data_IF_010429497448
#
_entry.id   IF_010429497448
#
_cell.length_a   1.000
_cell.length_b   1.000
_cell.length_c   1.000
_cell.angle_alpha   90.00
_cell.angle_beta   90.00
_cell.angle_gamma   90.00
#
_symmetry.space_group_name_H-M   'P 1'
#
loop_
_entity.id
_entity.type
_entity.pdbx_description
1 polymer ?
#
# COMPACT_ATOMS: atom_id res chain seq x y z
N UNK A 1 47.69 -25.18 -20.46
CA UNK A 1 49.24 -24.28 -19.75
C UNK A 1 50.59 -25.48 -20.05
N UNK A 2 51.39 -24.81 -20.58
CA UNK A 2 52.69 -24.96 -21.72
C UNK A 2 54.01 -24.62 -21.23
N UNK A 3 55.02 -25.69 -21.09
CA UNK A 3 56.29 -25.18 -20.20
C UNK A 3 56.84 -26.11 -21.57
N UNK A 4 58.00 -24.94 -22.22
CA UNK A 4 58.77 -25.03 -23.18
C UNK A 4 60.21 -24.39 -23.16
N UNK A 5 60.44 -24.66 -22.32
CA UNK A 5 62.16 -24.54 -21.99
C UNK A 5 62.70 -25.88 -20.87
N UNK A 6 64.19 -25.90 -20.61
CA UNK A 6 64.18 -27.21 -20.04
C UNK A 6 64.50 -26.79 -18.45
N UNK A 7 64.57 -25.35 -18.48
CA UNK A 7 64.53 -25.05 -17.11
C UNK A 7 63.27 -24.21 -16.39
N UNK A 8 62.03 -24.56 -17.06
CA UNK A 8 61.18 -24.79 -16.51
C UNK A 8 60.17 -26.10 -16.02
N UNK A 9 59.56 -25.90 -14.57
CA UNK A 9 59.41 -27.16 -14.21
C UNK A 9 57.87 -25.92 -13.20
N UNK A 10 56.70 -27.39 -13.63
CA UNK A 10 55.30 -26.89 -12.83
C UNK A 10 55.37 -27.86 -11.13
N UNK A 11 55.22 -26.76 -10.44
CA UNK A 11 55.62 -26.62 -9.14
C UNK A 11 54.42 -26.83 -7.99
N UNK A 12 54.27 -27.32 -6.85
CA UNK A 12 53.29 -27.27 -6.17
C UNK A 12 54.03 -26.92 -4.69
N UNK A 13 53.43 -26.42 -3.82
CA UNK A 13 53.14 -25.88 -2.09
C UNK A 13 52.08 -25.71 -1.59
N UNK A 14 52.27 -25.73 -0.29
CA UNK A 14 51.37 -25.13 0.81
C UNK A 14 51.74 -23.83 1.76
N UNK A 15 50.44 -23.22 1.92
CA UNK A 15 51.10 -22.14 2.54
C UNK A 15 51.11 -22.58 3.98
N UNK A 16 50.79 -23.88 4.15
CA UNK A 16 50.94 -24.20 5.77
C UNK A 16 51.15 -25.33 5.96
N UNK A 17 51.48 -26.10 6.74
CA UNK A 17 51.43 -27.93 7.12
C UNK A 17 50.25 -28.13 7.34
N UNK A 18 49.74 -29.72 6.58
CA UNK A 18 48.71 -30.34 6.83
C UNK A 18 48.55 -30.54 8.21
N UNK A 19 46.91 -30.97 8.48
CA UNK A 19 46.62 -31.61 9.77
C UNK A 19 46.39 -32.68 9.44
N UNK A 20 46.32 -33.72 9.01
CA UNK A 20 46.54 -35.30 8.86
C UNK A 20 47.12 -35.91 6.95
N UNK A 21 46.50 -34.92 6.08
CA UNK A 21 46.73 -35.45 4.86
C UNK A 21 47.81 -34.42 3.59
N UNK A 22 48.15 -35.12 2.87
CA UNK A 22 48.87 -34.83 2.04
C UNK A 22 48.09 -34.70 0.87
N UNK A 23 48.31 -33.62 -0.20
CA UNK A 23 47.63 -33.23 -1.22
C UNK A 23 47.81 -34.21 -2.23
N UNK A 24 47.12 -35.38 -2.81
CA UNK A 24 47.35 -35.82 -4.18
C UNK A 24 47.22 -35.18 -5.52
N UNK A 25 48.28 -35.14 -6.42
CA UNK A 25 48.01 -34.12 -7.55
C UNK A 25 48.10 -35.18 -8.57
N UNK A 26 46.61 -35.01 -9.52
CA UNK A 26 47.11 -36.10 -10.83
C UNK A 26 47.06 -34.79 -12.11
N UNK A 27 47.80 -35.12 -12.97
CA UNK A 27 48.24 -34.25 -14.60
C UNK A 27 48.02 -35.32 -15.53
N UNK A 28 47.90 -34.89 -16.43
CA UNK A 28 47.31 -35.41 -17.89
C UNK A 28 47.99 -34.30 -18.31
N UNK A 29 49.71 -34.55 -19.58
CA UNK A 29 50.16 -33.62 -19.93
C UNK A 29 50.49 -34.59 -21.69
N UNK A 30 50.69 -34.07 -22.48
CA UNK A 30 50.60 -34.30 -24.11
C UNK A 30 52.29 -34.02 -23.63
N UNK A 31 53.49 -34.42 -23.92
CA UNK A 31 55.13 -34.27 -24.30
C UNK A 31 54.89 -34.24 -25.50
N UNK A 32 55.29 -33.53 -26.55
CA UNK A 32 55.69 -32.93 -27.97
C UNK A 32 57.07 -32.78 -27.96
N UNK A 33 57.87 -33.74 -28.93
CA UNK A 33 58.58 -32.84 -29.88
C UNK A 33 58.51 -33.03 -31.27
N UNK A 34 57.97 -32.23 -31.87
CA UNK A 34 58.42 -31.81 -33.91
C UNK A 34 56.70 -32.21 -34.06
N UNK A 35 56.32 -33.56 -34.46
CA UNK A 35 55.30 -33.91 -35.34
C UNK A 35 54.70 -35.37 -34.42
N UNK A 36 55.65 -35.61 -32.76
CA UNK A 36 54.85 -36.94 -32.20
C UNK A 36 54.30 -36.24 -30.73
N UNK A 37 53.57 -36.97 -30.51
CA UNK A 37 52.57 -36.29 -29.02
C UNK A 37 52.41 -37.44 -28.74
N UNK A 38 52.80 -37.49 -27.39
CA UNK A 38 52.80 -38.64 -25.99
C UNK A 38 51.60 -38.35 -24.80
N UNK A 39 50.47 -38.79 -24.86
CA UNK A 39 49.85 -38.19 -23.87
C UNK A 39 50.43 -38.83 -22.69
N UNK A 40 50.46 -38.30 -21.07
CA UNK A 40 51.59 -39.20 -20.35
C UNK A 40 50.24 -38.81 -19.26
N UNK A 41 50.27 -39.65 -17.91
CA UNK A 41 49.55 -39.78 -17.13
C UNK A 41 50.76 -39.48 -15.72
N UNK A 42 50.62 -38.44 -14.94
CA UNK A 42 51.36 -38.27 -13.92
C UNK A 42 50.64 -38.25 -12.32
N UNK A 43 51.42 -38.99 -11.69
CA UNK A 43 50.49 -38.88 -10.14
C UNK A 43 51.79 -37.89 -8.87
N UNK A 44 51.48 -37.75 -8.35
CA UNK A 44 52.61 -36.64 -7.30
C UNK A 44 51.33 -36.43 -6.14
N UNK A 45 52.33 -35.96 -4.90
CA UNK A 45 51.83 -35.94 -3.90
C UNK A 45 52.38 -34.76 -3.07
N UNK A 46 51.62 -33.91 -2.40
CA UNK A 46 52.55 -32.32 -1.96
C UNK A 46 53.66 -32.81 -0.98
N UNK A 47 53.72 -32.10 -0.03
CA UNK A 47 55.34 -31.96 0.97
C UNK A 47 54.99 -30.97 1.94
N UNK A 48 53.84 -30.18 2.58
CA UNK A 48 53.54 -29.26 3.27
C UNK A 48 54.13 -28.18 2.25
N UNK A 49 54.79 -27.17 3.18
CA UNK A 49 55.40 -26.03 2.80
C UNK A 49 56.48 -25.99 1.27
N UNK A 50 56.79 -27.18 1.29
CA UNK A 50 58.08 -27.17 0.54
C UNK A 50 57.51 -27.68 -1.28
N UNK A 51 58.31 -27.11 -2.09
CA UNK A 51 57.69 -27.70 -3.33
C UNK A 51 57.66 -28.66 -4.00
N UNK A 52 57.20 -29.35 -4.27
CA UNK A 52 56.94 -30.33 -5.57
C UNK A 52 56.86 -30.14 -6.62
N UNK A 53 57.96 -30.70 -7.79
CA UNK A 53 57.94 -30.58 -9.10
C UNK A 53 56.95 -31.88 -9.36
N UNK A 54 55.69 -30.94 -9.94
CA UNK A 54 54.30 -32.11 -10.37
C UNK A 54 54.28 -32.27 -12.22
N UNK A 55 55.16 -31.77 -12.57
CA UNK A 55 55.06 -31.55 -14.09
C UNK A 55 57.19 -31.73 -14.42
N UNK A 56 58.04 -32.19 -14.54
CA UNK A 56 59.45 -32.04 -14.91
C UNK A 56 59.76 -31.52 -15.94
N UNK A 57 61.00 -30.74 -16.32
CA UNK A 57 60.97 -29.90 -17.23
C UNK A 57 61.46 -30.75 -18.92
N UNK A 58 60.79 -30.29 -19.97
CA UNK A 58 61.01 -31.04 -21.23
C UNK A 58 62.60 -31.48 -21.66
N UNK A 59 62.63 -32.78 -22.14
CA UNK A 59 64.01 -33.06 -22.49
C UNK A 59 64.10 -31.95 -23.84
N UNK A 60 65.07 -31.09 -24.30
CA UNK A 60 66.16 -30.56 -25.15
C UNK A 60 65.39 -30.57 -26.41
N UNK A 61 64.67 -29.28 -26.61
CA UNK A 61 63.69 -28.85 -27.96
C UNK A 61 62.29 -29.73 -27.46
N UNK A 62 61.69 -30.31 -26.60
CA UNK A 62 60.38 -31.08 -26.06
C UNK A 62 59.99 -30.03 -25.93
N UNK A 63 58.29 -30.25 -25.69
CA UNK A 63 57.39 -29.24 -24.94
C UNK A 63 56.48 -29.81 -24.33
N UNK A 64 55.74 -29.75 -23.14
CA UNK A 64 55.11 -30.30 -22.08
C UNK A 64 53.61 -29.51 -22.26
N UNK A 65 52.25 -29.90 -22.86
CA UNK A 65 51.21 -29.03 -22.61
C UNK A 65 49.91 -30.40 -22.04
N UNK A 66 49.95 -29.11 -20.49
CA UNK A 66 49.26 -29.95 -19.18
C UNK A 66 47.39 -29.90 -19.76
N UNK A 67 47.11 -30.70 -20.27
CA UNK A 67 45.58 -31.15 -20.75
C UNK A 67 44.65 -30.97 -19.99
N UNK A 68 45.15 -31.86 -18.81
CA UNK A 68 44.13 -31.70 -17.32
C UNK A 68 44.85 -32.15 -15.96
N UNK A 69 44.79 -31.41 -15.21
CA UNK A 69 44.90 -31.81 -13.83
C UNK A 69 43.77 -31.47 -12.30
N UNK A 70 43.96 -32.38 -11.63
CA UNK A 70 43.52 -32.28 -10.50
C UNK A 70 43.71 -32.40 -9.26
N UNK A 71 43.93 -31.81 -8.05
CA UNK A 71 44.58 -31.51 -6.82
C UNK A 71 43.50 -31.31 -5.90
N UNK A 72 42.78 -32.53 -5.12
CA UNK A 72 41.94 -32.60 -4.33
C UNK A 72 42.71 -32.32 -3.10
N UNK A 73 41.52 -31.51 -1.96
CA UNK A 73 42.69 -31.46 -0.74
C UNK A 73 41.44 -33.21 0.44
N UNK A 74 42.38 -33.87 0.66
CA UNK A 74 42.12 -34.90 1.00
C UNK A 74 42.63 -34.92 2.88
N UNK A 75 42.78 -33.60 2.91
CA UNK A 75 43.11 -33.40 4.83
C UNK A 75 41.89 -32.78 5.47
N UNK A 76 42.12 -32.77 6.91
CA UNK A 76 40.59 -33.01 7.28
C UNK A 76 40.36 -30.57 7.26
N UNK A 77 41.67 -30.17 7.45
CA UNK A 77 41.62 -28.77 7.17
C UNK A 77 41.41 -28.12 5.95
N UNK A 78 41.11 -27.08 6.09
CA UNK A 78 41.25 -26.01 4.87
C UNK A 78 42.51 -25.74 4.36
N UNK A 79 42.82 -25.96 3.29
CA UNK A 79 44.77 -26.18 2.66
C UNK A 79 44.31 -24.88 1.97
N UNK A 80 45.65 -23.97 2.04
CA UNK A 80 45.89 -22.99 1.01
C UNK A 80 46.87 -24.12 -0.12
N UNK A 81 46.91 -24.15 -1.12
CA UNK A 81 47.42 -24.85 -2.46
C UNK A 81 48.12 -23.34 -2.92
N UNK A 82 49.43 -23.57 -3.28
CA UNK A 82 50.29 -22.81 -4.56
C UNK A 82 50.13 -23.40 -5.57
N UNK A 83 50.41 -23.12 -6.90
CA UNK A 83 50.68 -23.88 -7.69
C UNK A 83 51.63 -22.45 -8.56
N UNK A 84 52.75 -23.24 -8.97
CA UNK A 84 53.94 -22.15 -9.18
C UNK A 84 54.68 -22.68 -10.59
N UNK A 85 54.52 -21.81 -11.81
CA UNK A 85 56.02 -21.96 -12.59
C UNK A 85 57.25 -21.41 -12.34
N UNK A 86 58.06 -22.88 -12.04
CA UNK A 86 59.56 -22.53 -11.55
C UNK A 86 60.21 -22.64 -13.00
N UNK A 87 61.45 -21.19 -12.87
CA UNK A 87 62.23 -21.22 -14.29
C UNK A 87 63.81 -20.85 -13.70
N UNK A 88 64.42 -22.04 -13.65
CA UNK A 88 65.66 -22.13 -12.93
C UNK A 88 65.75 -21.18 -11.91
N UNK A 89 65.58 -20.27 -11.65
CA UNK A 89 65.59 -18.98 -10.49
C UNK A 89 64.66 -18.32 -9.80
N UNK A 90 63.59 -18.49 -10.64
CA UNK A 90 62.52 -17.46 -10.50
C UNK A 90 61.15 -18.21 -10.36
N UNK A 91 60.14 -18.36 -9.38
CA UNK A 91 58.76 -18.68 -9.59
C UNK A 91 58.05 -18.12 -9.69
N UNK A 92 57.16 -17.92 -10.87
CA UNK A 92 55.77 -17.17 -10.90
C UNK A 92 54.39 -18.12 -10.29
N UNK A 93 53.85 -17.51 -9.50
CA UNK A 93 52.55 -18.25 -9.03
C UNK A 93 51.53 -18.08 -10.07
N UNK A 94 50.71 -18.91 -10.32
CA UNK A 94 49.84 -19.10 -11.60
C UNK A 94 48.41 -19.55 -10.53
N UNK A 95 48.23 -19.74 -9.99
CA UNK A 95 47.25 -19.45 -8.71
C UNK A 95 47.71 -20.01 -7.56
N UNK A 96 46.65 -19.12 -6.53
CA UNK A 96 46.36 -19.74 -4.85
C UNK A 96 45.28 -19.40 -4.48
N UNK A 97 44.92 -20.73 -4.40
CA UNK A 97 43.47 -21.02 -3.97
C UNK A 97 43.68 -21.42 -2.35
N UNK A 98 42.26 -22.02 -1.59
CA UNK A 98 42.11 -22.26 0.17
C UNK A 98 40.71 -23.22 -1.17
N UNK A 99 41.29 -24.47 -0.90
CA UNK A 99 40.07 -25.81 -0.43
C UNK A 99 40.16 -26.07 0.66
N UNK A 100 38.45 -26.14 0.77
CA UNK A 100 37.81 -26.85 1.93
C UNK A 100 38.13 -28.45 2.00
N UNK A 101 37.92 -29.11 3.27
CA UNK A 101 38.01 -30.52 2.97
C UNK A 101 37.05 -30.87 2.29
N UNK A 102 38.01 -32.05 1.02
CA UNK A 102 37.52 -32.46 0.10
C UNK A 102 36.83 -31.59 -1.43
N UNK A 103 37.22 -30.71 -1.39
CA UNK A 103 37.15 -29.86 -2.53
C UNK A 103 38.42 -30.51 -3.59
N UNK A 104 38.50 -30.14 -4.76
CA UNK A 104 38.89 -30.21 -5.88
C UNK A 104 39.52 -28.98 -6.92
N UNK A 105 40.63 -28.66 -6.84
CA UNK A 105 40.98 -27.46 -7.78
C UNK A 105 41.11 -28.62 -9.34
N UNK A 106 40.66 -27.86 -10.33
CA UNK A 106 40.70 -28.43 -11.58
C UNK A 106 40.78 -27.59 -12.34
N UNK A 107 41.84 -28.14 -13.00
CA UNK A 107 42.26 -27.06 -14.14
C UNK A 107 42.22 -28.46 -15.57
N UNK A 108 41.13 -27.82 -16.87
CA UNK A 108 41.22 -27.98 -18.08
C UNK A 108 41.69 -27.11 -19.30
N UNK A 109 42.65 -27.72 -20.26
CA UNK A 109 42.83 -26.63 -21.53
C UNK A 109 41.54 -25.91 -21.98
N UNK A 110 40.79 -26.07 -21.77
CA UNK A 110 39.00 -25.57 -22.07
C UNK A 110 38.87 -24.26 -21.82
N UNK A 111 38.65 -24.64 -20.50
CA UNK A 111 37.47 -24.28 -19.31
C UNK A 111 38.63 -23.46 -18.16
N UNK A 112 39.85 -23.76 -18.08
CA UNK A 112 40.90 -23.36 -17.08
C UNK A 112 40.89 -23.78 -15.90
N UNK A 113 41.22 -23.26 -14.75
CA UNK A 113 41.21 -23.34 -13.00
C UNK A 113 39.32 -22.93 -13.18
N UNK A 114 39.21 -24.09 -11.86
CA UNK A 114 37.64 -24.00 -11.76
C UNK A 114 38.11 -24.85 -9.77
N UNK A 115 37.24 -24.82 -8.88
CA UNK A 115 37.28 -25.71 -7.81
C UNK A 115 35.65 -26.45 -8.04
N UNK A 116 36.21 -27.86 -7.90
CA UNK A 116 34.65 -28.37 -7.15
C UNK A 116 34.52 -28.78 -5.93
N UNK A 117 33.18 -28.56 -5.94
CA UNK A 117 32.51 -28.71 -4.38
C UNK A 117 32.49 -29.58 -4.04
N UNK A 118 32.33 -30.34 -2.79
CA UNK A 118 32.07 -31.84 -2.38
C UNK A 118 30.71 -32.58 -3.13
N UNK A 119 29.84 -32.05 -3.86
CA UNK A 119 28.83 -32.35 -4.54
C UNK A 119 29.36 -32.54 -5.87
N UNK A 120 30.51 -32.20 -6.28
CA UNK A 120 30.49 -32.19 -7.82
C UNK A 120 29.99 -30.80 -8.55
N UNK A 121 29.73 -29.89 -7.91
CA UNK A 121 29.48 -28.97 -8.60
C UNK A 121 30.45 -27.87 -9.14
N UNK A 122 30.64 -27.03 -9.65
CA UNK A 122 32.17 -25.83 -9.79
C UNK A 122 31.54 -24.65 -8.63
N UNK A 123 32.40 -24.92 -7.90
CA UNK A 123 32.18 -23.66 -6.87
C UNK A 123 32.21 -22.49 -7.46
N UNK A 124 31.65 -21.48 -7.53
CA UNK A 124 31.64 -20.10 -8.31
C UNK A 124 31.22 -18.70 -7.53
N UNK A 125 32.64 -18.24 -7.38
CA UNK A 125 32.77 -17.41 -5.90
C UNK A 125 32.00 -16.49 -6.33
N UNK A 126 30.74 -16.35 -5.21
CA UNK A 126 30.74 -15.15 -4.43
C UNK A 126 29.13 -14.79 -5.31
N UNK A 127 29.12 -16.23 -6.56
CA UNK A 127 27.70 -15.89 -7.22
C UNK A 127 26.51 -16.97 -6.78
N UNK A 128 26.28 -17.31 -5.64
CA UNK A 128 25.03 -18.24 -5.46
C UNK A 128 23.77 -18.69 -6.29
N UNK A 129 23.62 -19.59 -6.97
CA UNK A 129 22.34 -19.39 -7.35
C UNK A 129 21.11 -19.26 -6.98
N UNK A 130 20.27 -18.50 -7.75
CA UNK A 130 18.91 -17.93 -7.04
C UNK A 130 18.03 -19.03 -6.94
N UNK A 131 17.75 -19.27 -5.33
CA UNK A 131 17.12 -19.98 -5.02
C UNK A 131 15.71 -19.17 -5.54
N UNK A 132 14.67 -20.15 -5.86
CA UNK A 132 13.08 -19.38 -6.30
C UNK A 132 12.18 -18.74 -4.82
N UNK A 133 11.99 -17.49 -5.51
CA UNK A 133 11.54 -16.70 -3.59
C UNK A 133 10.12 -17.57 -3.15
N UNK A 134 10.23 -18.06 -2.48
CA UNK A 134 9.63 -18.73 -1.57
C UNK A 134 8.36 -17.41 -0.06
N UNK A 135 8.93 -15.76 -0.18
CA UNK A 135 8.29 -15.24 0.49
C UNK A 135 7.37 -14.25 -0.69
N UNK A 136 5.71 -13.95 -0.37
CA UNK A 136 5.71 -12.59 -0.88
C UNK A 136 5.92 -11.50 -0.68
N UNK A 137 6.18 -10.63 -1.50
CA UNK A 137 6.72 -9.11 -2.03
C UNK A 137 6.32 -8.56 -0.81
N UNK A 138 7.22 -7.61 0.23
CA UNK A 138 6.58 -6.94 1.03
C UNK A 138 6.20 -5.54 0.31
N UNK A 139 4.98 -4.85 1.07
CA UNK A 139 5.07 -3.57 0.62
C UNK A 139 4.89 -2.70 2.09
N UNK A 140 5.44 -1.85 2.64
CA UNK A 140 5.32 -0.99 3.44
C UNK A 140 5.93 -0.73 4.73
N UNK A 141 7.29 -1.06 4.46
CA UNK A 141 7.93 -0.32 5.61
C UNK A 141 8.92 0.86 5.48
N UNK A 142 9.08 1.80 6.23
CA UNK A 142 9.95 2.97 6.35
C UNK A 142 11.47 2.83 6.01
N UNK A 143 11.65 3.93 4.87
CA UNK A 143 13.07 4.32 3.94
C UNK A 143 14.09 4.55 4.79
N UNK A 144 14.79 3.56 4.75
CA UNK A 144 15.96 3.44 5.61
C UNK A 144 16.80 3.33 4.53
N UNK A 145 18.44 3.54 4.51
CA UNK A 145 19.24 3.16 3.85
C UNK A 145 19.84 2.27 4.49
N UNK A 146 19.81 1.46 3.10
CA UNK A 146 20.63 -0.22 3.69
C UNK A 146 22.20 -0.15 2.91
N UNK A 147 23.02 -0.49 3.85
CA UNK A 147 24.18 -0.28 3.69
C UNK A 147 25.17 -1.27 2.72
N UNK A 148 24.76 -2.41 1.90
CA UNK A 148 25.12 -3.02 1.17
C UNK A 148 25.13 -3.29 -0.22
N UNK A 149 26.30 -3.70 -0.93
CA UNK A 149 27.17 -3.51 -2.53
C UNK A 149 26.30 -4.25 -3.24
N UNK A 150 25.43 -5.22 -3.64
CA UNK A 150 24.86 -6.07 -3.99
C UNK A 150 23.86 -5.50 -5.25
N UNK A 151 23.81 -5.98 -6.66
CA UNK A 151 23.03 -5.36 -7.38
C UNK A 151 21.25 -5.60 -7.14
N UNK A 152 20.78 -4.61 -7.15
CA UNK A 152 19.38 -4.34 -7.19
C UNK A 152 18.85 -5.50 -6.08
N UNK A 153 18.86 -5.33 -4.52
CA UNK A 153 18.50 -5.78 -3.65
C UNK A 153 16.87 -6.09 -3.13
N UNK A 154 16.93 -7.21 -2.50
CA UNK A 154 15.06 -7.63 -2.45
C UNK A 154 14.45 -6.40 -1.71
N UNK A 155 14.67 -5.82 -1.10
CA UNK A 155 14.24 -4.60 -0.77
C UNK A 155 13.77 -3.17 -2.03
N UNK A 156 14.15 -3.62 -3.25
CA UNK A 156 13.97 -2.42 -4.21
C UNK A 156 12.38 -2.16 -4.13
N UNK A 157 11.91 -0.95 -3.52
CA UNK A 157 10.73 -0.13 -3.35
C UNK A 157 10.88 0.58 -4.59
N UNK A 158 9.43 1.34 -5.11
CA UNK A 158 9.51 2.37 -5.95
C UNK A 158 9.00 3.14 -5.13
N UNK A 159 9.46 4.68 -4.11
CA UNK A 159 9.12 5.52 -3.77
C UNK A 159 7.99 6.15 -4.08
N UNK A 160 6.47 6.02 -4.12
CA UNK A 160 5.46 6.83 -4.56
C UNK A 160 5.53 7.49 -3.85
N UNK A 161 6.08 9.12 -3.67
CA UNK A 161 5.92 10.35 -2.41
C UNK A 161 4.09 10.48 -2.65
N UNK A 162 3.75 10.24 -1.16
CA UNK A 162 2.44 10.98 -1.01
C UNK A 162 2.19 12.17 -1.52
N UNK A 163 1.11 12.83 -1.95
CA UNK A 163 1.58 14.05 -2.47
C UNK A 163 1.17 14.83 -0.72
N UNK A 164 2.15 15.85 -1.31
CA UNK A 164 2.34 17.01 0.16
C UNK A 164 1.08 17.40 0.56
N UNK A 165 0.62 17.39 2.04
CA UNK A 165 -0.64 17.67 2.53
C UNK A 165 -1.44 18.40 1.43
N UNK A 166 -2.60 18.81 1.21
CA UNK A 166 -3.58 19.35 0.83
C UNK A 166 -4.61 19.38 -0.59
N UNK A 167 -4.55 17.82 -0.83
CA UNK A 167 -5.14 17.35 -1.54
C UNK A 167 -6.07 15.96 -1.70
N UNK A 168 -7.66 16.27 -1.85
CA UNK A 168 -8.33 17.15 -2.64
C UNK A 168 -8.52 18.00 -1.53
N UNK A 169 -8.60 19.12 -1.50
CA UNK A 169 -9.41 20.20 -0.86
C UNK A 169 -11.26 19.59 -0.37
N UNK A 170 -12.01 19.22 -0.01
CA UNK A 170 -12.95 19.69 0.39
C UNK A 170 -13.55 19.08 1.83
N UNK A 171 -14.52 20.54 2.71
CA UNK A 171 -15.29 20.60 3.67
C UNK A 171 -15.96 19.10 4.69
N UNK A 172 -15.06 19.26 5.80
CA UNK A 172 -16.61 19.75 6.85
C UNK A 172 -15.41 19.50 7.85
N UNK A 173 -16.14 19.35 9.08
CA UNK A 173 -16.06 20.32 10.86
C UNK A 173 -14.91 18.95 11.75
N UNK A 174 -14.65 17.86 11.59
CA UNK A 174 -13.39 16.71 12.23
C UNK A 174 -13.18 15.96 11.66
N UNK A 175 -12.18 15.59 10.87
CA UNK A 175 -11.66 14.69 9.71
C UNK A 175 -10.43 13.46 10.79
N UNK A 176 -11.16 12.29 10.04
CA UNK A 176 -10.01 11.01 10.49
C UNK A 176 -9.13 10.15 9.68
N UNK A 177 -8.50 10.29 9.77
CA UNK A 177 -7.56 9.51 8.75
C UNK A 177 -7.61 8.55 8.20
N UNK A 178 -8.09 7.47 7.27
CA UNK A 178 -8.29 6.30 6.77
C UNK A 178 -6.64 5.57 6.95
N UNK A 179 -6.38 4.62 7.70
CA UNK A 179 -5.37 4.09 8.58
C UNK A 179 -4.66 2.75 7.47
N UNK A 180 -5.51 2.42 6.53
CA UNK A 180 -4.77 1.73 5.11
C UNK A 180 -3.82 2.27 4.63
N UNK A 181 -2.91 0.82 4.07
CA UNK A 181 -1.65 1.13 3.53
C UNK A 181 -1.86 0.53 2.19
N UNK A 182 -2.77 0.45 1.20
CA UNK A 182 -2.96 -0.16 0.02
C UNK A 182 -3.58 1.30 -0.96
N UNK A 183 -3.08 1.28 -2.71
CA UNK A 183 -2.99 2.21 -3.26
C UNK A 183 -4.71 2.47 -3.34
N UNK A 184 -4.85 3.91 -2.90
CA UNK A 184 -6.29 4.48 -3.15
C UNK A 184 -6.76 3.79 -1.56
N UNK A 185 -7.22 4.78 -0.70
CA UNK A 185 -7.82 4.64 0.75
C UNK A 185 -8.93 3.49 -0.04
N UNK A 186 -9.30 2.50 0.49
CA UNK A 186 -9.94 1.07 0.55
C UNK A 186 -11.27 1.43 0.93
N UNK A 187 -10.61 2.16 2.64
CA UNK A 187 -11.55 2.72 3.09
C UNK A 187 -12.28 3.92 2.91
N UNK A 188 -12.14 4.79 1.62
CA UNK A 188 -12.59 6.47 1.58
C UNK A 188 -13.97 6.11 2.06
N UNK A 189 -14.91 6.60 2.84
CA UNK A 189 -16.06 6.34 3.38
C UNK A 189 -16.68 8.36 3.23
N UNK A 190 -17.25 8.54 2.39
CA UNK A 190 -18.19 9.66 2.18
C UNK A 190 -19.04 9.91 3.51
N UNK A 191 -19.13 10.69 3.98
CA UNK A 191 -20.35 10.99 5.35
C UNK A 191 -21.36 11.43 4.42
N UNK A 192 -22.61 10.73 5.25
CA UNK A 192 -23.62 10.93 4.06
C UNK A 192 -24.12 12.06 4.59
N UNK A 193 -24.41 13.35 4.05
CA UNK A 193 -24.70 14.80 3.92
C UNK A 193 -26.66 14.70 4.43
N UNK A 194 -27.33 13.58 4.68
CA UNK A 194 -28.78 13.38 4.91
C UNK A 194 -29.13 14.17 6.28
N UNK A 195 -28.90 15.49 6.13
CA UNK A 195 -29.06 16.38 6.86
C UNK A 195 -30.88 17.21 7.38
N UNK A 196 -31.40 16.67 7.74
CA UNK A 196 -32.67 17.19 7.13
C UNK A 196 -34.21 16.16 8.44
N UNK A 197 -35.11 16.93 8.58
CA UNK A 197 -36.26 16.89 9.37
C UNK A 197 -37.67 16.77 8.64
N UNK A 198 -38.65 15.79 8.78
CA UNK A 198 -39.64 15.77 8.61
C UNK A 198 -40.85 15.75 9.77
N UNK A 199 -41.48 16.81 10.37
CA UNK A 199 -42.44 16.62 11.63
C UNK A 199 -43.64 16.76 11.10
N UNK A 200 -44.44 16.43 12.25
CA UNK A 200 -46.44 16.77 12.02
C UNK A 200 -47.21 16.63 12.76
N UNK A 201 -48.30 17.16 13.00
CA UNK A 201 -49.00 16.70 13.72
C UNK A 201 -50.19 15.80 13.97
N UNK A 202 -50.27 14.98 14.47
CA UNK A 202 -51.22 13.95 14.19
C UNK A 202 -53.01 14.31 14.87
N UNK A 203 -53.22 15.60 15.08
CA UNK A 203 -54.31 16.05 15.78
C UNK A 203 -54.73 17.03 14.94
N UNK A 204 -56.07 17.35 15.18
CA UNK A 204 -56.50 19.17 14.57
C UNK A 204 -56.02 19.87 16.07
N UNK A 205 -55.34 20.92 14.95
CA UNK A 205 -55.21 22.16 15.61
C UNK A 205 -56.48 23.21 15.58
N UNK A 206 -56.99 23.53 16.74
CA UNK A 206 -57.55 25.20 16.53
C UNK A 206 -56.92 26.40 16.94
N UNK A 207 -57.45 27.52 15.24
CA UNK A 207 -56.33 28.46 15.20
C UNK A 207 -57.93 29.82 15.25
N UNK A 208 -56.89 30.79 16.50
CA UNK A 208 -58.45 31.55 16.98
C UNK A 208 -58.63 32.89 15.80
N UNK A 209 -59.47 33.16 15.38
CA UNK A 209 -59.81 34.02 14.47
C UNK A 209 -58.70 35.44 14.50
N UNK A 210 -58.13 35.84 13.58
CA UNK A 210 -57.53 36.62 13.14
C UNK A 210 -56.04 36.45 13.87
N UNK A 211 -55.61 35.59 14.47
CA UNK A 211 -54.63 35.30 15.16
C UNK A 211 -53.64 34.34 14.59
N UNK A 212 -52.19 34.85 14.49
CA UNK A 212 -51.67 34.09 13.91
C UNK A 212 -50.59 32.84 14.97
N UNK A 213 -51.19 32.00 14.31
CA UNK A 213 -50.73 30.80 15.80
C UNK A 213 -50.04 29.79 14.75
N UNK A 214 -49.06 29.29 15.40
CA UNK A 214 -47.63 28.54 15.01
C UNK A 214 -48.20 26.82 14.98
N UNK A 215 -48.04 26.03 14.49
CA UNK A 215 -48.69 24.70 14.16
C UNK A 215 -47.64 24.06 15.22
N UNK A 216 -48.19 22.97 16.30
CA UNK A 216 -47.51 21.97 17.48
C UNK A 216 -47.27 20.78 16.34
N UNK A 217 -46.06 20.42 16.42
CA UNK A 217 -46.08 19.36 15.74
C UNK A 217 -45.21 18.30 16.61
N UNK A 218 -46.59 17.00 16.77
CA UNK A 218 -46.19 16.22 18.22
C UNK A 218 -45.72 14.99 17.49
N UNK A 219 -45.24 14.73 15.94
CA UNK A 219 -44.97 13.43 15.64
C UNK A 219 -43.84 13.68 14.92
N UNK A 220 -42.97 12.76 14.06
CA UNK A 220 -42.37 12.54 13.42
C UNK A 220 -41.90 11.61 12.22
N UNK A 221 -41.95 12.14 11.12
CA UNK A 221 -41.72 11.19 9.88
C UNK A 221 -39.85 10.88 9.62
N UNK A 222 -39.18 11.66 10.14
CA UNK A 222 -37.70 11.03 10.02
C UNK A 222 -37.43 12.64 10.88
N UNK A 223 -36.19 12.23 11.05
CA UNK A 223 -34.66 13.02 11.63
C UNK A 223 -33.11 12.65 11.76
N UNK A 224 -32.76 12.99 10.76
CA UNK A 224 -31.31 12.65 10.70
C UNK A 224 -30.43 13.59 11.45
N UNK A 225 -30.88 14.34 12.28
CA UNK A 225 -29.78 15.66 12.96
C UNK A 225 -30.07 16.18 14.12
N UNK A 226 -31.44 15.56 14.95
CA UNK A 226 -32.20 16.37 15.74
C UNK A 226 -32.18 17.53 15.40
N UNK A 227 -32.84 17.88 14.02
CA UNK A 227 -33.58 18.98 13.92
C UNK A 227 -34.98 19.45 15.16
N UNK A 228 -35.89 18.37 15.13
CA UNK A 228 -36.78 18.54 16.09
C UNK A 228 -37.06 18.02 17.82
N UNK A 229 -37.57 18.71 18.43
CA UNK A 229 -37.94 18.36 19.43
C UNK A 229 -39.57 18.02 20.08
N UNK A 230 -39.47 16.91 20.20
CA UNK A 230 -41.13 16.48 20.24
C UNK A 230 -41.67 17.10 21.91
N UNK A 231 -41.01 16.87 22.81
CA UNK A 231 -41.15 17.26 24.33
C UNK A 231 -41.17 19.61 24.36
N UNK A 232 -39.87 19.82 23.81
CA UNK A 232 -39.22 21.09 24.02
C UNK A 232 -39.45 22.18 23.03
N UNK A 233 -40.29 22.98 22.56
CA UNK A 233 -40.76 23.60 21.73
C UNK A 233 -41.00 23.06 20.13
N UNK A 234 -41.94 22.19 20.34
CA UNK A 234 -42.24 21.12 19.49
C UNK A 234 -43.22 22.07 18.14
N UNK A 235 -43.24 23.83 18.19
CA UNK A 235 -43.40 23.77 17.03
C UNK A 235 -42.73 24.44 15.90
N UNK A 236 -41.51 24.27 16.06
CA UNK A 236 -40.02 24.54 15.24
C UNK A 236 -39.23 23.44 14.60
N UNK A 237 -38.77 23.65 13.24
CA UNK A 237 -37.42 23.08 12.98
C UNK A 237 -35.84 23.83 13.18
N UNK A 238 -35.21 23.32 14.08
CA UNK A 238 -33.79 23.82 14.11
C UNK A 238 -33.03 23.38 13.45
N UNK A 239 -31.89 24.42 12.54
CA UNK A 239 -30.88 24.18 11.86
C UNK A 239 -29.65 23.87 12.66
N UNK A 240 -29.50 22.36 13.10
CA UNK A 240 -28.46 21.95 13.45
C UNK A 240 -26.80 22.30 13.09
N UNK A 241 -26.44 22.03 11.56
CA UNK A 241 -25.91 23.03 10.88
C UNK A 241 -25.60 24.12 9.81
N UNK A 242 -25.02 24.95 9.82
CA UNK A 242 -25.39 25.92 9.53
C UNK A 242 -24.93 25.54 7.52
N UNK A 243 -25.59 26.15 6.62
CA UNK A 243 -26.74 26.06 5.25
C UNK A 243 -27.72 26.60 4.55
N UNK A 244 -27.78 26.22 3.24
CA UNK A 244 -29.02 26.43 2.75
C UNK A 244 -29.61 25.11 2.84
N UNK A 245 -31.34 25.99 3.09
CA UNK A 245 -31.90 24.54 3.21
C UNK A 245 -33.38 24.92 2.37
N UNK A 246 -33.84 23.72 1.89
CA UNK A 246 -35.17 23.39 1.18
C UNK A 246 -36.23 23.41 2.41
N UNK A 247 -37.14 24.24 2.10
CA UNK A 247 -37.98 24.20 4.07
C UNK A 247 -39.49 23.99 3.07
N UNK A 248 -40.22 23.08 3.47
CA UNK A 248 -41.78 22.83 2.58
C UNK A 248 -42.42 22.70 3.98
N UNK A 249 -43.84 23.32 3.86
CA UNK A 249 -44.89 23.07 4.52
C UNK A 249 -46.18 22.74 3.83
N UNK A 250 -47.13 21.83 4.66
CA UNK A 250 -48.27 21.38 3.87
C UNK A 250 -49.40 21.29 5.27
N UNK A 251 -50.52 22.52 4.66
CA UNK A 251 -51.41 22.36 5.69
C UNK A 251 -53.44 22.19 4.74
N UNK A 252 -53.58 21.98 5.95
CA UNK A 252 -55.46 21.67 5.73
C UNK A 252 -56.40 22.22 6.00
N UNK A 253 -57.21 23.82 5.84
CA UNK A 253 -57.69 24.53 6.98
C UNK A 253 -59.09 23.68 6.65
N UNK A 254 -59.83 23.81 8.13
CA UNK A 254 -61.36 23.36 7.97
C UNK A 254 -62.02 24.12 6.74
N UNK A 255 -63.39 23.78 6.52
CA UNK A 255 -64.26 24.29 5.26
C UNK A 255 -64.82 25.44 5.95
N UNK A 256 -64.80 26.93 5.64
CA UNK A 256 -65.11 27.62 5.99
C UNK A 256 -65.67 28.94 4.78
N UNK A 257 -66.88 29.54 4.93
CA UNK A 257 -66.78 30.60 3.97
C UNK A 257 -66.54 31.90 3.66
N UNK A 258 -65.56 32.29 4.77
CA UNK A 258 -65.43 33.82 5.55
C UNK A 258 -63.94 33.66 5.39
N UNK A 259 -63.50 35.02 4.79
CA UNK A 259 -61.87 35.53 5.36
C UNK A 259 -61.15 34.97 4.57
N UNK A 260 -60.21 35.33 4.86
CA UNK A 260 -58.78 34.67 3.94
C UNK A 260 -58.04 33.44 5.07
N UNK A 261 -57.54 32.58 4.18
CA UNK A 261 -56.16 31.34 4.58
C UNK A 261 -54.97 31.98 4.36
N UNK A 262 -54.34 32.17 5.70
CA UNK A 262 -52.92 32.58 5.48
C UNK A 262 -52.12 31.07 6.02
N UNK A 263 -50.86 31.02 5.26
CA UNK A 263 -49.42 30.26 5.67
C UNK A 263 -48.58 30.97 5.18
N UNK A 264 -47.69 30.60 6.61
CA UNK A 264 -45.95 31.51 5.75
C UNK A 264 -45.31 30.78 6.77
N UNK A 265 -43.89 30.47 6.41
CA UNK A 265 -42.54 30.07 7.40
C UNK A 265 -41.97 31.50 8.03
N UNK A 266 -41.59 31.09 9.53
CA UNK A 266 -41.32 32.45 9.98
C UNK A 266 -40.00 32.21 10.52
N UNK A 267 -38.90 32.57 10.04
CA UNK A 267 -37.45 32.82 11.14
C UNK A 267 -37.85 33.13 12.12
N UNK A 268 -37.08 32.39 13.39
CA UNK A 268 -36.43 33.07 14.77
C UNK A 268 -37.54 33.69 15.50
N UNK A 269 -38.65 32.98 15.28
CA UNK A 269 -39.94 33.50 15.85
C UNK A 269 -40.67 35.53 15.58
N UNK A 270 -40.00 35.81 14.48
CA UNK A 270 -40.66 37.09 13.96
C UNK A 270 -40.64 37.79 12.65
N UNK A 271 -38.94 36.80 11.73
CA UNK A 271 -39.36 37.34 10.48
C UNK A 271 -39.71 36.30 9.34
N UNK A 272 -41.06 36.90 8.95
CA UNK A 272 -41.24 35.70 7.65
C UNK A 272 -40.59 35.56 6.51
N UNK A 273 -40.64 34.47 5.74
CA UNK A 273 -39.30 34.02 5.08
C UNK A 273 -40.41 33.44 3.32
N UNK A 274 -42.02 32.81 3.93
CA UNK A 274 -42.18 32.46 3.10
C UNK A 274 -43.60 32.92 3.28
N UNK A 275 -44.48 33.28 2.25
CA UNK A 275 -45.96 33.69 2.77
C UNK A 275 -47.31 32.94 1.41
N UNK A 276 -48.21 32.64 1.81
CA UNK A 276 -49.30 32.18 1.06
C UNK A 276 -50.21 32.44 1.26
N UNK A 277 -51.52 33.29 0.61
CA UNK A 277 -52.94 33.54 0.82
C UNK A 277 -53.61 33.11 -0.09
N UNK A 278 -54.71 32.42 0.12
CA UNK A 278 -56.01 32.51 -0.57
C UNK A 278 -56.92 32.68 0.63
N UNK A 279 -57.75 33.46 -0.65
CA UNK A 279 -59.76 33.19 -0.23
C UNK A 279 -60.29 32.20 0.50
N UNK A 280 -61.50 32.27 1.48
CA UNK A 280 -61.69 31.31 2.02
C UNK A 280 -63.04 30.41 0.84
N UNK A 281 -62.79 28.89 1.66
CA UNK A 281 -63.72 28.17 0.42
C UNK A 281 -64.76 27.38 0.90
N UNK A 282 -66.46 27.96 0.75
CA UNK A 282 -67.38 27.77 1.57
C UNK A 282 -67.44 25.67 0.86
N UNK A 283 -67.05 25.30 0.28
CA UNK A 283 -67.55 23.69 -0.52
C UNK A 283 -66.68 22.88 -0.89
N UNK A 284 -65.29 23.21 0.38
CA UNK A 284 -64.23 22.33 0.28
C UNK A 284 -63.00 22.80 1.16
N UNK A 285 -62.10 22.20 2.07
CA UNK A 285 -61.19 22.13 3.11
C UNK A 285 -60.17 23.35 1.88
N UNK A 286 -59.35 24.24 2.83
CA UNK A 286 -58.70 24.99 1.59
C UNK A 286 -57.12 24.43 2.15
N UNK A 287 -55.95 23.37 1.52
CA UNK A 287 -54.71 22.92 1.18
C UNK A 287 -53.99 23.89 0.53
N UNK A 288 -53.02 24.24 1.28
CA UNK A 288 -52.35 25.12 1.30
C UNK A 288 -50.48 24.26 1.49
N UNK A 289 -49.93 24.33 0.53
CA UNK A 289 -48.59 24.07 0.30
C UNK A 289 -48.29 25.24 0.04
N UNK A 290 -46.30 25.11 1.09
CA UNK A 290 -45.65 26.57 0.86
C UNK A 290 -44.13 26.06 1.13
N UNK A 291 -43.22 26.58 -0.18
CA UNK A 291 -41.37 26.06 -0.18
C UNK A 291 -41.21 27.30 -0.41
N UNK A 292 -39.73 27.85 0.18
CA UNK A 292 -38.88 28.63 -0.22
C UNK A 292 -37.11 27.66 0.01
N UNK A 293 -36.51 28.41 -0.44
CA UNK A 293 -35.24 28.06 -0.26
C UNK A 293 -34.59 29.39 1.11
N UNK A 294 -33.49 28.75 1.99
CA UNK A 294 -33.33 30.18 2.87
C UNK A 294 -32.05 29.15 3.32
N UNK A 295 -30.97 30.81 3.47
CA UNK A 295 -29.94 30.37 4.21
C UNK A 295 -29.74 30.09 6.20
N UNK A 296 -29.85 29.31 7.01
CA UNK A 296 -29.85 29.20 8.22
C UNK A 296 -28.36 29.05 8.98
N UNK A 297 -28.14 29.76 9.50
CA UNK A 297 -27.08 29.61 10.58
C UNK A 297 -27.56 28.62 11.24
N UNK A 298 -26.52 27.84 11.96
CA UNK A 298 -26.45 27.07 12.98
C UNK A 298 -28.09 27.76 14.26
N UNK A 299 -28.39 26.89 14.68
CA UNK A 299 -29.26 27.10 15.91
C UNK A 299 -30.76 28.11 15.22
N UNK A 300 -30.56 28.22 14.36
CA UNK A 300 -31.79 29.06 13.91
C UNK A 300 -32.77 28.37 13.49
N UNK A 301 -34.09 28.68 13.85
CA UNK A 301 -35.40 27.89 13.84
C UNK A 301 -36.51 28.31 12.98
N UNK A 302 -36.93 27.38 12.35
CA UNK A 302 -38.09 27.79 11.37
C UNK A 302 -39.80 27.14 12.02
N UNK A 303 -40.66 28.16 11.35
CA UNK A 303 -41.95 27.58 11.93
C UNK A 303 -42.64 27.91 10.67
N UNK A 304 -44.00 27.19 10.96
CA UNK A 304 -45.22 27.32 10.39
C UNK A 304 -46.00 27.60 11.52
N UNK A 305 -46.67 29.55 11.03
CA UNK A 305 -47.56 30.34 11.32
C UNK A 305 -48.58 30.20 10.22
N UNK A 306 -49.56 29.65 10.79
CA UNK A 306 -51.12 30.40 10.13
C UNK A 306 -52.33 31.33 10.73
N UNK A 307 -52.41 31.88 9.76
CA UNK A 307 -53.16 32.61 10.00
C UNK A 307 -54.92 32.32 9.39
N UNK A 308 -55.98 32.75 9.77
CA UNK A 308 -57.74 32.33 9.28
C UNK A 308 -58.54 33.74 9.91
N UNK A 309 -59.27 34.23 8.84
CA UNK A 309 -60.05 35.45 9.75
C UNK A 309 -61.75 34.91 8.83
N UNK A 310 -62.29 33.61 9.66
CA UNK A 310 -63.58 33.41 9.69
C UNK A 310 -64.43 33.63 10.64
N UNK A 311 -64.21 34.58 11.23
CA UNK A 311 -65.34 35.18 12.30
C UNK A 311 -65.39 34.35 13.42
N UNK A 312 -64.82 33.05 13.69
CA UNK A 312 -64.58 32.25 14.69
C UNK A 312 -63.32 31.21 14.66
N UNK A 313 -63.48 30.43 15.54
CA UNK A 313 -62.29 29.21 15.32
C UNK A 313 -62.24 28.87 14.61
N UNK A 314 -61.11 28.15 13.76
CA UNK A 314 -61.35 27.37 12.64
C UNK A 314 -59.94 26.14 12.67
N UNK A 315 -60.33 25.10 12.79
CA UNK A 315 -58.82 23.82 12.66
C UNK A 315 -57.75 24.31 11.34
N UNK A 316 -56.84 23.68 12.09
CA UNK A 316 -56.29 23.30 10.91
C UNK A 316 -55.97 21.71 11.70
N UNK A 317 -56.85 20.90 10.18
CA UNK A 317 -57.41 19.65 10.28
C UNK A 317 -56.15 18.46 10.36
N UNK A 318 -56.02 17.37 10.91
CA UNK A 318 -54.64 16.32 10.89
C UNK A 318 -55.41 15.39 9.97
N UNK A 319 -54.89 15.28 8.60
CA UNK A 319 -55.27 14.54 7.64
C UNK A 319 -54.15 13.57 6.96
N UNK A 320 -54.07 12.66 6.72
CA UNK A 320 -53.28 11.68 6.27
C UNK A 320 -51.60 11.53 6.44
N UNK A 321 -51.21 12.04 5.54
CA UNK A 321 -49.77 12.33 5.51
C UNK A 321 -49.13 13.65 4.62
N UNK A 322 -50.51 14.40 4.76
CA UNK A 322 -49.89 15.99 3.84
C UNK A 322 -50.47 17.16 5.03
N UNK A 323 -51.46 16.72 5.90
CA UNK A 323 -52.01 17.79 6.83
C UNK A 323 -51.61 17.52 8.24
N UNK A 324 -51.34 18.54 9.07
CA UNK A 324 -50.32 19.31 9.12
C UNK A 324 -48.57 18.93 8.86
N UNK A 325 -47.86 19.03 7.87
CA UNK A 325 -46.41 18.54 7.60
C UNK A 325 -45.95 19.67 7.41
N UNK A 326 -44.39 19.71 7.84
CA UNK A 326 -43.37 20.41 8.25
C UNK A 326 -42.00 19.64 7.70
N UNK A 327 -41.41 20.02 7.09
CA UNK A 327 -39.77 19.83 6.74
C UNK A 327 -38.98 20.64 6.61
N UNK A 328 -37.44 19.99 6.48
CA UNK A 328 -36.36 20.90 6.05
C UNK A 328 -35.13 20.35 5.56
N UNK A 329 -34.79 19.79 4.61
CA UNK A 329 -33.51 19.45 4.32
C UNK A 329 -32.47 20.40 4.04
N UNK A 330 -31.14 20.28 4.54
CA UNK A 330 -30.00 20.61 4.04
C UNK A 330 -29.46 20.61 2.41
N UNK A 331 -29.54 21.72 2.04
CA UNK A 331 -29.02 21.54 0.21
C UNK A 331 -27.45 21.65 0.56
N UNK A 332 -26.63 20.53 -0.03
CA UNK A 332 -24.71 20.47 -0.06
C UNK A 332 -24.30 20.36 0.99
#
# INVERSE_FOLDING_TARGET
MLIDAITQTLEIKLSGAVSANELPVVLAYIDGEASNFFPTLQHSISNGTTEVTILAAPEPRGKRMVKFMYIRNTDTATVTLILQLADGATDREIVKISLLQDETLVYTDTTGFKVIDTNGNTKVGGGGGFAAPTGGIDIGDSATEGSLATHSKSDHQHAFAAPSGGYPLDVAAAEADGSATTPARSDHVHKNMDIGARAFDNANQTISDNTATAIDLNSERYDTDTIHDLSTNNSRLTATTAGKYVITANIEFASNSTGRRLITIRLNGSTFIAEMEWDANQNDTTRMALTTIYELAATNYVEIVVLQTSTGNLDVVANANFSPEFAMQKMG
#
